data_IF_024602892784
#
_entry.id   IF_024602892784
#
_cell.length_a   1.000
_cell.length_b   1.000
_cell.length_c   1.000
_cell.angle_alpha   90.00
_cell.angle_beta   90.00
_cell.angle_gamma   90.00
#
_symmetry.space_group_name_H-M   'P 1'
#
loop_
_entity.id
_entity.type
_entity.pdbx_description
1 polymer ?
#
# COMPACT_ATOMS: atom_id res chain seq x y z
N UNK A 1 1.59 -31.53 0.21
CA UNK A 1 2.26 -30.60 -0.27
C UNK A 1 0.67 -29.94 -0.46
N UNK A 2 0.50 -28.85 -0.13
CA UNK A 2 -1.26 -27.86 -0.15
C UNK A 2 -1.00 -26.83 -1.24
N UNK A 3 -2.23 -26.39 -1.98
CA UNK A 3 -2.28 -25.62 -2.54
C UNK A 3 -3.02 -24.25 -2.41
N UNK A 4 -2.91 -23.19 -2.60
CA UNK A 4 -3.37 -22.19 -1.94
C UNK A 4 -3.31 -20.72 -2.54
N UNK A 5 -4.70 -19.65 -2.68
CA UNK A 5 -4.44 -18.42 -2.60
C UNK A 5 -4.11 -17.37 -1.54
N UNK A 6 -3.11 -16.74 -2.19
CA UNK A 6 -2.99 -15.99 -1.16
C UNK A 6 -3.44 -14.00 -1.28
N UNK A 7 -4.04 -13.48 -1.17
CA UNK A 7 -3.43 -11.79 -1.31
C UNK A 7 -3.85 -10.48 -0.08
N UNK A 8 -3.30 -9.50 -0.21
CA UNK A 8 -3.25 -8.60 0.03
C UNK A 8 -4.85 -8.32 -0.07
N UNK A 9 -5.91 -7.34 1.28
CA UNK A 9 -6.81 -6.63 0.82
C UNK A 9 -6.54 -5.04 -0.06
N UNK A 10 -7.28 -4.13 -1.02
CA UNK A 10 -7.46 -3.16 -1.13
C UNK A 10 -6.47 -3.00 -2.21
N UNK A 11 -6.52 -1.82 -3.11
CA UNK A 11 -6.03 -1.23 -3.86
C UNK A 11 -4.36 -1.10 -3.30
N UNK A 12 -3.60 -0.49 -5.02
CA UNK A 12 -2.48 -0.15 -3.82
C UNK A 12 -2.55 1.46 -2.92
N UNK A 13 -1.81 1.68 -2.02
CA UNK A 13 -1.68 2.95 -1.56
C UNK A 13 -1.73 4.12 -2.31
N UNK A 14 -3.06 4.87 -1.79
CA UNK A 14 -3.41 5.76 -2.90
C UNK A 14 -3.80 5.42 -4.24
N UNK A 15 -4.48 5.14 -4.35
CA UNK A 15 -5.29 4.45 -5.33
C UNK A 15 -6.73 3.97 -4.99
N UNK A 16 -7.92 4.61 -5.46
CA UNK A 16 -8.96 3.97 -5.43
C UNK A 16 -9.39 3.32 -3.74
N UNK A 17 -9.69 1.98 -3.43
CA UNK A 17 -9.97 1.51 -2.10
C UNK A 17 -8.73 1.04 -1.67
N UNK A 18 -8.23 1.92 -0.71
CA UNK A 18 -6.67 1.71 -0.53
C UNK A 18 -6.63 1.48 0.95
N UNK A 19 -8.22 0.98 2.16
CA UNK A 19 -7.70 0.52 2.71
C UNK A 19 -7.36 1.43 4.33
N UNK A 20 -7.57 1.36 5.41
CA UNK A 20 -7.14 2.29 6.49
C UNK A 20 -5.65 3.15 6.40
N UNK A 21 -5.62 4.10 6.70
CA UNK A 21 -4.35 4.64 7.02
C UNK A 21 -4.33 5.29 8.58
N UNK A 22 -3.15 5.15 9.13
CA UNK A 22 -2.99 5.03 10.82
C UNK A 22 -1.63 5.32 10.67
N UNK A 23 -0.84 4.75 11.99
CA UNK A 23 0.18 4.68 12.18
C UNK A 23 1.15 3.77 11.31
N UNK A 24 0.44 2.48 10.91
CA UNK A 24 0.42 1.60 9.32
C UNK A 24 -0.66 2.19 8.24
N UNK A 25 -0.09 1.80 7.20
CA UNK A 25 -0.94 1.99 6.38
C UNK A 25 -1.36 -0.02 5.52
N UNK A 26 -2.65 0.31 6.40
CA UNK A 26 -3.35 -1.04 5.66
C UNK A 26 -2.59 -1.77 4.38
N UNK A 27 -2.88 -0.96 2.99
CA UNK A 27 -2.85 -1.12 1.87
C UNK A 27 -1.26 -1.83 1.64
N UNK A 28 -0.13 -0.92 2.64
CA UNK A 28 1.37 -1.29 2.22
C UNK A 28 1.63 -2.32 3.07
N UNK A 29 0.95 -2.43 4.44
CA UNK A 29 1.79 -3.61 5.28
C UNK A 29 0.65 -5.10 4.38
N UNK A 30 -0.76 -5.42 4.34
CA UNK A 30 -0.81 -6.26 3.62
C UNK A 30 -0.05 -6.73 2.65
N UNK A 31 0.25 -6.10 1.72
CA UNK A 31 0.95 -6.30 0.64
C UNK A 31 2.30 -6.95 1.15
N UNK A 32 3.20 -6.54 2.44
CA UNK A 32 4.25 -7.19 2.54
C UNK A 32 4.24 -8.29 3.69
N UNK A 33 3.17 -8.79 4.48
CA UNK A 33 2.96 -9.58 5.00
C UNK A 33 2.28 -11.04 4.20
N UNK A 34 1.52 -10.55 3.02
CA UNK A 34 1.15 -11.73 1.78
C UNK A 34 2.51 -12.16 1.21
N UNK A 35 3.72 -11.02 0.61
CA UNK A 35 4.75 -11.57 0.20
C UNK A 35 5.64 -12.20 1.14
N UNK A 36 5.40 -11.93 2.31
CA UNK A 36 5.92 -12.95 3.45
C UNK A 36 5.20 -14.21 3.48
N UNK A 37 3.73 -14.43 3.60
CA UNK A 37 2.94 -15.59 3.50
C UNK A 37 3.58 -16.64 2.50
N UNK A 38 3.50 -16.32 0.94
CA UNK A 38 3.58 -16.70 -0.25
C UNK A 38 5.18 -17.45 -0.35
N UNK A 39 6.21 -16.35 0.67
CA UNK A 39 7.51 -17.17 0.42
C UNK A 39 7.99 -18.26 1.32
N UNK A 40 7.11 -18.62 2.82
CA UNK A 40 7.57 -18.83 3.69
C UNK A 40 6.77 -20.18 3.20
N UNK A 41 5.20 -20.16 2.63
CA UNK A 41 4.52 -21.60 1.97
C UNK A 41 5.25 -22.05 0.85
N UNK A 42 5.38 -21.61 -0.29
CA UNK A 42 6.39 -21.83 -1.37
C UNK A 42 7.75 -22.74 -0.71
N UNK A 43 8.72 -21.98 -0.02
CA UNK A 43 9.71 -22.39 0.67
C UNK A 43 9.91 -24.13 1.24
N UNK A 44 7.97 -24.08 1.87
CA UNK A 44 7.93 -25.28 2.21
C UNK A 44 7.25 -26.08 1.52
N UNK A 45 7.39 -25.96 0.29
CA UNK A 45 6.91 -26.77 -0.85
C UNK A 45 5.34 -27.07 -1.27
N UNK A 46 5.25 -26.11 -1.32
CA UNK A 46 3.41 -25.96 -1.30
C UNK A 46 3.43 -24.99 -2.68
N UNK A 47 2.06 -24.88 -3.46
CA UNK A 47 1.79 -24.20 -4.34
C UNK A 47 0.86 -23.04 -3.73
N UNK A 48 1.35 -22.07 -4.40
CA UNK A 48 0.55 -21.07 -4.02
C UNK A 48 0.73 -19.81 -4.94
N UNK A 49 -0.55 -19.11 -5.30
CA UNK A 49 -0.91 -18.26 -6.18
C UNK A 49 -1.44 -17.38 -5.67
N UNK A 50 -0.64 -15.56 -6.01
CA UNK A 50 -0.95 -14.14 -5.83
C UNK A 50 -2.15 -13.62 -6.37
N UNK A 51 -3.55 -13.48 -5.82
CA UNK A 51 -4.36 -13.40 -5.92
C UNK A 51 -4.84 -11.23 -5.70
N UNK A 52 -3.71 -10.85 -5.51
CA UNK A 52 -3.79 -9.49 -5.16
C UNK A 52 -3.87 -8.85 -6.87
N UNK A 53 -5.63 -7.48 -6.59
CA UNK A 53 -5.72 -6.99 -7.01
C UNK A 53 -5.05 -5.54 -7.24
N UNK A 54 -4.20 -5.09 -7.93
CA UNK A 54 -2.93 -3.86 -7.92
C UNK A 54 -3.93 -2.50 -8.82
N UNK A 55 -4.94 -3.03 -8.94
CA UNK A 55 -5.38 -1.75 -10.01
C UNK A 55 -5.83 -0.70 -9.51
N UNK A 56 -6.29 0.46 -9.55
CA UNK A 56 -6.33 1.82 -9.21
C UNK A 56 -8.29 1.63 -9.34
N UNK A 57 -8.99 0.94 -8.79
CA UNK A 57 -10.12 0.85 -8.82
C UNK A 57 -11.46 0.89 -7.36
N UNK A 58 -12.75 0.96 -7.32
CA UNK A 58 -13.02 1.26 -6.43
C UNK A 58 -13.38 -0.02 -5.24
N UNK A 59 -14.08 -0.18 -4.25
CA UNK A 59 -14.07 -1.38 -3.58
C UNK A 59 -14.99 -2.65 -4.31
N UNK A 60 -16.33 -2.11 -4.75
CA UNK A 60 -17.03 -3.16 -5.34
C UNK A 60 -16.32 -3.77 -6.85
N UNK A 61 -15.00 -3.24 -7.07
CA UNK A 61 -14.65 -3.74 -8.54
C UNK A 61 -13.13 -4.21 -7.91
N UNK A 62 -12.79 -3.56 -6.87
CA UNK A 62 -11.11 -5.01 -6.27
C UNK A 62 -11.97 -5.96 -6.16
N UNK A 63 -12.85 -6.30 -5.24
CA UNK A 63 -13.56 -7.35 -4.37
C UNK A 63 -13.77 -8.33 -5.39
N UNK A 64 -14.48 -7.74 -6.69
CA UNK A 64 -14.64 -9.01 -7.87
C UNK A 64 -13.51 -9.22 -8.46
N UNK A 65 -12.17 -8.84 -8.38
CA UNK A 65 -11.52 -8.73 -9.37
C UNK A 65 -10.54 -9.64 -8.52
N UNK A 66 -10.48 -9.71 -7.06
CA UNK A 66 -9.72 -11.00 -6.23
C UNK A 66 -10.53 -11.90 -6.15
N UNK A 67 -11.98 -11.90 -6.04
CA UNK A 67 -12.60 -13.26 -6.11
C UNK A 67 -12.67 -13.62 -7.64
N UNK A 68 -12.64 -13.07 -8.76
CA UNK A 68 -12.25 -13.78 -9.46
C UNK A 68 -10.95 -13.99 -10.22
N UNK A 69 -9.72 -13.85 -9.87
CA UNK A 69 -8.82 -14.58 -9.54
C UNK A 69 -8.40 -15.79 -8.72
N UNK A 70 -9.01 -15.52 -7.56
CA UNK A 70 -9.24 -17.07 -6.82
C UNK A 70 -9.99 -17.88 -7.54
N UNK A 71 -11.01 -17.77 -7.95
CA UNK A 71 -11.79 -18.40 -8.05
C UNK A 71 -11.03 -19.52 -9.79
N UNK A 72 -10.29 -18.57 -10.23
CA UNK A 72 -9.28 -19.25 -11.64
C UNK A 72 -8.79 -20.19 -10.72
N UNK A 73 -8.46 -20.31 -9.97
CA UNK A 73 -7.44 -21.94 -9.10
C UNK A 73 -8.31 -22.50 -8.68
N UNK A 74 -8.08 -23.72 -8.53
CA UNK A 74 -8.75 -24.73 -7.25
C UNK A 74 -7.84 -25.24 -6.41
N UNK A 75 -7.62 -24.92 -5.15
CA UNK A 75 -7.25 -24.46 -4.10
C UNK A 75 -7.88 -25.44 -2.40
N UNK A 76 -6.68 -25.14 -1.66
CA UNK A 76 -7.57 -25.88 -0.55
C UNK A 76 -7.93 -24.93 0.70
N UNK A 77 -7.18 -23.25 0.30
CA UNK A 77 -7.38 -22.16 1.16
C UNK A 77 -7.10 -20.57 0.48
N UNK A 78 -8.52 -19.97 0.53
CA UNK A 78 -8.30 -18.63 0.32
C UNK A 78 -7.57 -17.89 1.51
N UNK A 79 -6.96 -17.16 1.31
CA UNK A 79 -6.18 -16.21 2.48
C UNK A 79 -6.10 -14.90 2.30
N UNK A 80 -7.04 -13.89 2.61
CA UNK A 80 -7.00 -12.75 3.12
C UNK A 80 -6.41 -12.27 3.64
N UNK A 81 -5.51 -11.33 3.22
CA UNK A 81 -4.66 -10.31 4.10
C UNK A 81 -5.10 -8.75 4.64
N UNK A 82 -5.18 -8.34 5.64
CA UNK A 82 -5.56 -7.01 5.90
C UNK A 82 -5.26 -6.84 7.65
N UNK A 83 -4.92 -5.47 7.27
CA UNK A 83 -4.67 -4.83 8.74
C UNK A 83 -6.40 -4.38 9.26
N UNK A 84 -6.52 -3.76 11.00
CA UNK A 84 -7.81 -3.52 10.90
C UNK A 84 -7.66 -2.52 11.59
N UNK A 85 -8.79 -1.36 11.43
CA UNK A 85 -8.94 0.15 12.07
C UNK A 85 -9.85 -0.10 13.08
N UNK A 86 -10.34 1.22 13.84
CA UNK A 86 -11.77 1.64 14.80
C UNK A 86 -11.09 1.38 16.19
N UNK A 87 -10.06 1.61 16.58
CA UNK A 87 -9.52 1.82 18.07
C UNK A 87 -9.74 0.24 18.80
N UNK A 88 -9.31 -0.64 17.96
CA UNK A 88 -9.05 -2.03 18.68
C UNK A 88 -7.79 -1.88 18.68
N UNK A 89 -7.15 -3.34 19.42
CA UNK A 89 -6.15 -3.75 19.79
C UNK A 89 -5.27 -5.18 19.07
N UNK A 90 -4.90 -6.40 18.50
CA UNK A 90 -4.93 -7.37 18.82
C UNK A 90 -4.92 -7.93 17.58
N UNK A 91 -4.55 -8.99 16.86
CA UNK A 91 -5.04 -9.98 16.03
C UNK A 91 -6.81 -10.51 15.81
N UNK A 92 -6.81 -10.69 14.61
CA UNK A 92 -8.24 -11.53 14.72
C UNK A 92 -8.21 -12.14 13.52
N UNK A 93 -9.57 -13.19 13.16
CA UNK A 93 -9.58 -13.98 11.63
C UNK A 93 -10.87 -14.35 11.63
N UNK A 94 -11.23 -13.77 10.02
CA UNK A 94 -12.50 -13.97 9.99
C UNK A 94 -12.90 -15.18 9.31
N UNK A 95 -14.34 -15.66 9.59
CA UNK A 95 -14.50 -17.08 9.11
C UNK A 95 -15.87 -17.38 8.00
N UNK A 96 -16.07 -17.57 7.04
CA UNK A 96 -17.60 -17.85 6.43
C UNK A 96 -18.38 -18.90 7.46
N UNK A 97 -17.92 -19.99 7.67
CA UNK A 97 -18.68 -21.32 8.24
C UNK A 97 -17.13 -21.80 9.40
N UNK A 98 -17.46 -22.89 9.92
CA UNK A 98 -17.05 -23.97 11.03
C UNK A 98 -15.80 -24.19 10.01
N UNK A 99 -15.62 -23.99 8.98
CA UNK A 99 -14.79 -25.08 8.14
C UNK A 99 -12.75 -24.55 8.19
N UNK A 100 -13.02 -23.72 8.51
CA UNK A 100 -11.54 -22.26 8.65
C UNK A 100 -11.14 -22.32 10.16
N UNK A 101 -12.00 -22.88 10.52
CA UNK A 101 -12.23 -21.92 12.25
C UNK A 101 -10.64 -22.65 12.79
N UNK A 102 -9.90 -23.92 13.05
CA UNK A 102 -9.19 -24.46 13.66
C UNK A 102 -7.91 -23.56 12.74
N UNK A 103 -7.66 -23.82 11.72
CA UNK A 103 -6.62 -22.94 11.14
C UNK A 103 -6.52 -20.89 11.41
N UNK A 104 -7.90 -20.59 11.37
CA UNK A 104 -8.10 -19.72 12.06
C UNK A 104 -7.41 -19.35 13.53
N UNK A 105 -8.13 -20.07 14.54
CA UNK A 105 -7.69 -20.25 15.60
C UNK A 105 -6.36 -20.35 16.04
N UNK A 106 -5.40 -20.98 15.24
CA UNK A 106 -3.82 -20.87 14.79
C UNK A 106 -3.50 -19.79 14.62
N UNK A 107 -3.54 -18.84 13.45
CA UNK A 107 -2.84 -18.11 12.78
C UNK A 107 -3.48 -17.11 14.34
N UNK A 108 -4.26 -16.82 14.97
CA UNK A 108 -4.98 -16.03 16.00
C UNK A 108 -4.00 -16.45 17.00
N UNK A 109 -3.48 -17.55 17.44
CA UNK A 109 -2.69 -17.62 18.26
C UNK A 109 -1.07 -17.59 18.08
N UNK A 110 -0.61 -17.87 17.04
CA UNK A 110 0.95 -17.91 16.48
C UNK A 110 1.11 -16.14 16.25
N UNK A 111 0.32 -15.40 15.86
CA UNK A 111 0.70 -14.18 15.73
C UNK A 111 0.94 -13.79 17.03
N UNK A 112 -0.26 -13.46 18.04
CA UNK A 112 -0.85 -13.09 18.90
C UNK A 112 0.79 -13.03 19.85
N UNK A 113 0.76 -14.55 20.02
CA UNK A 113 2.20 -14.86 20.87
C UNK A 113 3.56 -14.39 20.16
N UNK A 114 3.69 -13.98 19.34
CA UNK A 114 5.22 -13.86 18.39
C UNK A 114 5.49 -12.30 18.22
N UNK A 115 4.03 -11.71 18.35
CA UNK A 115 4.16 -10.68 18.56
C UNK A 115 3.63 -9.67 19.60
N UNK A 116 3.41 -10.56 20.82
CA UNK A 116 3.39 -9.85 21.87
C UNK A 116 1.82 -8.72 21.69
N UNK A 117 0.63 -8.99 20.87
CA UNK A 117 -0.72 -7.96 20.78
C UNK A 117 -1.65 -9.04 21.37
N UNK A 118 -2.86 -8.78 21.80
CA UNK A 118 -3.85 -9.58 21.85
C UNK A 118 -4.35 -9.82 20.93
N UNK A 119 -5.05 -11.81 21.10
CA UNK A 119 -5.54 -12.35 20.70
C UNK A 119 -7.25 -11.84 20.95
N UNK A 120 -7.52 -11.89 19.62
CA UNK A 120 -9.05 -11.42 19.82
C UNK A 120 -9.71 -12.69 19.13
N UNK A 121 -9.10 -14.00 18.72
CA UNK A 121 -9.76 -15.03 18.63
C UNK A 121 -10.80 -15.04 17.00
N UNK A 122 -11.37 -15.89 16.95
CA UNK A 122 -11.65 -16.15 15.71
C UNK A 122 -13.25 -15.39 15.34
N UNK A 123 -13.57 -14.78 14.50
CA UNK A 123 -14.83 -14.08 13.82
C UNK A 123 -15.33 -15.09 12.98
N UNK A 124 -17.24 -14.88 12.92
CA UNK A 124 -17.56 -15.40 11.67
C UNK A 124 -18.65 -14.47 11.19
N UNK A 125 -18.58 -14.14 9.73
CA UNK A 125 -19.55 -13.56 8.69
C UNK A 125 -20.26 -14.05 7.41
N UNK A 126 -21.07 -13.73 7.54
CA UNK A 126 -21.98 -14.24 6.07
C UNK A 126 -21.42 -13.05 5.47
N UNK A 127 -21.24 -11.86 5.16
CA UNK A 127 -21.27 -10.82 4.73
C UNK A 127 -20.00 -10.46 3.37
N UNK A 128 -18.83 -10.56 4.36
CA UNK A 128 -17.51 -10.36 4.05
C UNK A 128 -17.43 -11.10 2.25
N UNK A 129 -17.24 -10.20 1.14
CA UNK A 129 -17.58 -10.19 0.05
C UNK A 129 -16.44 -11.69 -0.12
N UNK A 130 -15.16 -11.66 0.04
CA UNK A 130 -14.39 -12.84 -0.34
C UNK A 130 -14.62 -13.84 0.73
N UNK A 131 -15.23 -13.98 1.20
CA UNK A 131 -15.55 -15.04 2.43
C UNK A 131 -16.39 -16.01 1.39
N UNK A 132 -17.49 -14.91 1.04
CA UNK A 132 -18.71 -15.34 0.38
C UNK A 132 -18.55 -15.80 -0.87
N UNK A 133 -17.82 -15.20 -2.02
CA UNK A 133 -18.06 -15.48 -2.98
C UNK A 133 -16.56 -16.57 -3.77
N UNK A 134 -15.65 -16.92 -2.77
CA UNK A 134 -14.91 -17.65 -3.45
C UNK A 134 -15.25 -18.81 -2.90
N UNK A 135 -14.63 -20.10 -4.13
CA UNK A 135 -15.25 -21.35 -4.65
C UNK A 135 -14.81 -22.58 -3.26
N UNK A 136 -13.35 -21.81 -3.04
CA UNK A 136 -12.89 -22.51 -1.77
C UNK A 136 -12.71 -22.13 -0.81
N UNK A 137 -12.45 -22.65 0.51
CA UNK A 137 -12.49 -22.47 1.57
C UNK A 137 -11.23 -21.05 2.08
N UNK A 138 -12.25 -20.40 2.48
CA UNK A 138 -11.59 -18.78 2.90
C UNK A 138 -11.70 -18.10 4.50
N UNK A 139 -10.90 -17.35 4.86
CA UNK A 139 -10.28 -16.50 5.66
C UNK A 139 -9.97 -15.56 5.68
N UNK A 140 -10.24 -14.56 6.32
CA UNK A 140 -9.17 -13.03 6.50
C UNK A 140 -8.68 -13.00 7.71
N UNK A 141 -7.74 -12.43 7.56
CA UNK A 141 -6.87 -12.46 9.00
C UNK A 141 -6.80 -10.75 8.66
N UNK A 142 -7.06 -10.29 9.97
CA UNK A 142 -6.83 -8.65 10.39
C UNK A 142 -5.62 -8.76 11.45
N UNK A 143 -4.41 -8.76 10.91
CA UNK A 143 -3.14 -8.74 11.64
C UNK A 143 -3.13 -8.23 12.75
N UNK A 144 -3.17 -6.99 12.86
CA UNK A 144 -3.49 -6.33 13.70
C UNK A 144 -3.78 -4.75 13.47
N UNK A 145 -4.09 -4.08 14.33
CA UNK A 145 -4.89 -2.77 14.70
C UNK A 145 -3.80 -1.43 13.71
N UNK A 146 -4.09 -0.87 12.23
CA UNK A 146 -2.92 0.16 12.30
C UNK A 146 -3.13 1.41 13.01
N UNK A 147 -3.95 2.06 13.59
CA UNK A 147 -4.37 2.91 14.47
C UNK A 147 -4.19 3.01 15.72
N UNK A 148 -3.57 1.60 15.98
CA UNK A 148 -3.35 1.49 17.80
C UNK A 148 -1.65 0.98 18.42
N UNK A 149 -1.38 2.11 19.35
CA UNK A 149 0.25 2.19 19.18
C UNK A 149 0.74 1.58 19.75
N UNK A 150 0.08 0.28 20.43
CA UNK A 150 0.51 -0.88 20.88
C UNK A 150 1.16 -2.15 19.93
N UNK A 151 -0.15 -2.09 19.20
CA UNK A 151 0.57 -3.06 17.94
C UNK A 151 1.19 -2.38 16.90
N UNK A 152 1.31 -1.39 17.15
CA UNK A 152 2.36 -0.57 15.98
C UNK A 152 3.63 -1.01 16.50
N UNK A 153 3.71 -0.49 18.09
CA UNK A 153 5.02 -0.88 18.75
C UNK A 153 5.91 -2.21 18.40
N UNK A 154 4.91 -3.38 18.18
CA UNK A 154 4.93 -4.60 18.08
C UNK A 154 5.14 -5.31 16.72
N UNK A 155 4.89 -4.46 15.59
CA UNK A 155 4.54 -4.58 14.34
C UNK A 155 5.90 -5.22 13.97
N UNK A 156 5.50 -6.38 13.20
CA UNK A 156 6.86 -6.65 12.36
C UNK A 156 6.10 -8.09 11.43
N UNK A 157 6.58 -7.34 10.25
CA UNK A 157 5.66 -8.62 9.51
C UNK A 157 6.28 -9.89 8.99
N UNK A 158 7.61 -9.63 9.56
CA UNK A 158 7.89 -11.20 9.37
C UNK A 158 7.86 -12.34 9.94
N UNK A 159 7.51 -12.23 11.09
CA UNK A 159 6.95 -12.62 12.24
C UNK A 159 5.60 -12.94 12.23
N UNK A 160 4.16 -11.94 11.55
CA UNK A 160 3.63 -12.33 11.28
C UNK A 160 3.12 -13.01 10.21
N UNK A 161 3.65 -12.40 9.19
CA UNK A 161 3.95 -13.49 8.04
C UNK A 161 3.95 -15.13 7.84
N UNK A 162 5.35 -15.29 8.58
CA UNK A 162 6.19 -16.55 8.76
C UNK A 162 4.80 -17.46 9.87
N UNK A 163 4.35 -16.96 10.90
CA UNK A 163 3.41 -17.21 11.71
C UNK A 163 1.82 -17.44 11.08
N UNK A 164 1.32 -16.59 10.10
CA UNK A 164 0.20 -17.24 9.10
C UNK A 164 0.74 -18.14 8.59
N UNK A 165 1.37 -18.33 8.21
CA UNK A 165 2.10 -19.49 6.69
C UNK A 165 2.56 -20.62 8.24
N UNK A 166 2.91 -20.66 8.97
CA UNK A 166 3.09 -21.58 9.93
C UNK A 166 1.52 -22.36 10.57
N UNK A 167 0.61 -21.56 10.46
CA UNK A 167 -0.71 -22.12 11.31
C UNK A 167 -1.25 -22.88 9.96
N UNK A 168 -1.09 -22.11 8.53
CA UNK A 168 -1.69 -22.74 7.38
C UNK A 168 -0.83 -24.21 7.14
N UNK A 169 0.16 -24.29 7.07
CA UNK A 169 1.12 -25.17 7.26
C UNK A 169 1.27 -26.41 7.77
N UNK A 170 0.44 -26.19 9.06
CA UNK A 170 0.62 -27.31 10.56
C UNK A 170 2.07 -27.02 11.11
N UNK A 171 3.17 -26.46 10.48
CA UNK A 171 4.27 -26.58 10.92
C UNK A 171 5.03 -25.39 11.21
N UNK A 172 6.16 -25.20 11.60
CA UNK A 172 7.08 -24.19 11.70
C UNK A 172 7.69 -23.83 9.93
N UNK A 173 7.49 -22.90 9.38
CA UNK A 173 7.55 -22.66 7.97
C UNK A 173 8.27 -20.76 7.87
N UNK A 174 8.80 -20.75 7.46
CA UNK A 174 9.76 -19.30 7.21
C UNK A 174 9.81 -18.93 5.76
N UNK A 175 9.38 -17.60 5.57
CA UNK A 175 9.92 -17.10 4.21
C UNK A 175 11.48 -16.82 4.23
N UNK A 176 12.49 -16.86 3.18
CA UNK A 176 13.23 -16.42 3.12
C UNK A 176 13.75 -14.54 3.26
N UNK A 177 14.47 -14.36 4.10
CA UNK A 177 14.84 -12.80 4.05
C UNK A 177 14.42 -11.97 3.15
N UNK A 178 13.11 -11.22 3.80
CA UNK A 178 13.21 -10.12 2.55
C UNK A 178 13.92 -9.40 1.91
N UNK A 179 15.13 -9.55 0.99
CA UNK A 179 15.35 -8.17 0.62
C UNK A 179 14.60 -7.27 0.92
N UNK A 180 15.40 -6.37 1.64
CA UNK A 180 14.47 -5.01 2.37
C UNK A 180 13.57 -4.47 0.90
N UNK A 181 12.55 -4.96 0.78
CA UNK A 181 11.63 -4.59 -0.22
C UNK A 181 12.46 -3.22 -1.12
N UNK A 182 13.27 -3.27 -1.66
CA UNK A 182 13.84 -2.31 -2.84
C UNK A 182 11.97 -2.17 -3.32
N UNK A 183 11.43 -0.76 -3.33
CA UNK A 183 10.52 -0.60 -3.61
C UNK A 183 11.06 -1.29 -4.91
N UNK A 184 10.44 -1.76 -6.45
CA UNK A 184 11.19 -1.72 -7.44
C UNK A 184 10.99 -0.02 -8.47
N UNK A 185 12.64 -0.13 -8.42
CA UNK A 185 13.32 1.41 -8.78
C UNK A 185 11.73 2.22 -9.34
N UNK A 186 11.22 3.19 -8.46
CA UNK A 186 10.16 3.66 -9.33
C UNK A 186 9.97 3.96 -10.99
N UNK A 187 8.98 2.66 -11.72
CA UNK A 187 9.45 2.18 -12.96
C UNK A 187 8.95 4.00 -13.64
N UNK A 188 9.55 4.58 -14.48
CA UNK A 188 9.01 5.82 -14.91
C UNK A 188 7.34 5.69 -16.12
N UNK A 189 6.46 6.34 -15.81
CA UNK A 189 5.55 6.10 -16.95
C UNK A 189 5.97 6.45 -18.14
N UNK A 190 6.52 5.55 -19.26
CA UNK A 190 7.20 5.80 -20.70
C UNK A 190 6.38 6.72 -21.29
N UNK A 191 5.47 7.21 -20.61
CA UNK A 191 4.12 7.96 -21.68
C UNK A 191 3.55 8.73 -21.39
N UNK A 192 4.57 9.76 -20.24
CA UNK A 192 4.58 10.97 -19.49
C UNK A 192 4.65 11.87 -20.53
N UNK A 193 3.57 13.03 -20.87
CA UNK A 193 4.19 13.76 -21.50
C UNK A 193 5.13 15.10 -20.35
N UNK A 194 5.77 15.01 -20.23
CA UNK A 194 6.48 16.00 -19.85
C UNK A 194 7.05 16.94 -20.37
N UNK A 195 6.95 17.27 -21.64
CA UNK A 195 6.99 19.00 -21.99
C UNK A 195 5.64 19.62 -21.77
N UNK A 196 4.59 18.88 -22.12
CA UNK A 196 3.09 19.30 -21.66
C UNK A 196 2.92 19.65 -20.09
N UNK A 197 3.90 18.54 -18.82
CA UNK A 197 3.50 19.20 -18.20
C UNK A 197 4.11 20.62 -17.88
N UNK A 198 5.30 20.28 -18.20
CA UNK A 198 6.23 21.78 -17.71
C UNK A 198 5.66 23.12 -17.72
N UNK A 199 4.55 23.15 -19.48
CA UNK A 199 3.93 24.20 -19.96
C UNK A 199 2.76 24.29 -18.61
N UNK A 200 1.86 23.42 -18.51
CA UNK A 200 0.82 23.57 -17.39
C UNK A 200 1.69 24.16 -15.86
N UNK A 201 2.76 23.74 -15.97
CA UNK A 201 3.10 24.27 -14.66
C UNK A 201 3.44 25.73 -15.05
N UNK A 202 4.26 26.13 -15.91
CA UNK A 202 4.65 27.22 -16.44
C UNK A 202 3.49 27.90 -15.84
N UNK A 203 2.30 28.42 -17.01
CA UNK A 203 0.85 28.67 -16.59
C UNK A 203 0.47 28.51 -15.40
N UNK A 204 0.73 27.81 -14.16
CA UNK A 204 0.11 27.79 -13.52
C UNK A 204 0.87 28.60 -12.52
N UNK A 205 2.19 28.78 -12.46
CA UNK A 205 3.05 29.00 -11.77
C UNK A 205 3.21 30.91 -12.11
N UNK A 206 2.38 31.41 -13.44
CA UNK A 206 2.03 32.65 -13.86
C UNK A 206 0.38 33.05 -13.41
N UNK A 207 -0.04 32.04 -13.15
CA UNK A 207 -1.82 32.22 -13.06
C UNK A 207 -1.57 32.62 -12.00
N UNK A 208 -1.28 31.46 -10.21
CA UNK A 208 -1.20 31.89 -9.13
C UNK A 208 0.19 33.06 -8.66
N UNK A 209 0.45 34.10 -9.45
CA UNK A 209 1.35 35.05 -9.77
C UNK A 209 2.65 34.76 -9.04
N UNK A 210 3.24 33.94 -9.00
CA UNK A 210 4.66 32.91 -8.43
C UNK A 210 5.21 33.69 -9.65
N UNK A 211 4.86 33.44 -10.49
CA UNK A 211 5.79 34.41 -11.76
C UNK A 211 5.31 34.96 -13.00
N UNK A 212 6.40 35.55 -13.89
CA UNK A 212 5.09 36.02 -14.95
C UNK A 212 6.57 35.44 -16.43
N UNK A 213 6.67 34.28 -16.06
CA UNK A 213 7.38 33.27 -17.10
C UNK A 213 6.61 33.42 -18.16
N UNK A 214 7.70 32.86 -19.26
CA UNK A 214 7.06 32.20 -20.78
C UNK A 214 6.46 30.86 -20.62
N UNK A 215 5.34 30.49 -21.25
CA UNK A 215 5.03 29.23 -21.25
C UNK A 215 5.59 28.51 -22.57
N UNK A 216 6.85 28.06 -22.62
CA UNK A 216 7.32 27.42 -23.78
C UNK A 216 7.66 25.83 -23.67
N UNK A 217 7.02 25.65 -22.51
CA UNK A 217 7.26 23.93 -22.22
C UNK A 217 8.74 23.45 -21.96
N UNK A 218 9.74 24.44 -22.03
CA UNK A 218 10.85 23.83 -21.63
C UNK A 218 11.04 24.05 -20.51
N UNK A 219 11.66 22.88 -19.33
CA UNK A 219 12.24 23.05 -18.11
C UNK A 219 13.46 24.02 -17.98
N UNK A 220 13.60 24.93 -17.25
CA UNK A 220 14.91 25.71 -17.06
C UNK A 220 15.43 26.68 -15.30
N UNK A 221 16.22 27.30 -15.60
CA UNK A 221 16.52 28.22 -14.45
C UNK A 221 15.09 29.05 -14.08
N UNK A 222 14.55 29.44 -15.39
CA UNK A 222 13.42 30.39 -15.68
C UNK A 222 12.11 29.96 -14.50
N UNK A 223 11.74 28.51 -14.73
CA UNK A 223 10.97 27.43 -14.86
C UNK A 223 11.27 27.40 -13.14
N UNK A 224 12.47 27.04 -13.04
CA UNK A 224 12.30 26.50 -11.65
C UNK A 224 12.72 27.98 -10.56
N UNK A 225 13.03 29.13 -10.97
CA UNK A 225 12.90 30.32 -10.70
C UNK A 225 11.45 30.90 -9.66
N UNK A 226 10.37 30.20 -10.66
CA UNK A 226 9.02 30.71 -10.54
C UNK A 226 8.23 29.48 -9.84
N UNK A 227 8.91 28.45 -9.27
CA UNK A 227 8.22 26.98 -8.58
C UNK A 227 8.36 27.29 -7.27
N UNK A 228 6.59 27.59 -5.84
CA UNK A 228 6.59 27.98 -5.23
C UNK A 228 7.27 27.06 -4.35
N UNK A 229 6.85 27.16 -2.82
CA UNK A 229 6.98 26.72 -1.58
C UNK A 229 5.82 25.75 -1.75
N UNK A 230 6.04 24.30 -1.91
CA UNK A 230 5.04 23.76 -1.68
C UNK A 230 5.18 22.73 -0.40
N UNK A 231 4.21 22.67 0.88
CA UNK A 231 4.13 21.94 1.74
C UNK A 231 2.64 21.51 2.47
N UNK A 232 2.34 20.82 3.29
CA UNK A 232 1.40 20.36 4.11
C UNK A 232 0.72 21.37 4.42
N UNK A 233 -1.11 21.39 3.93
CA UNK A 233 -2.22 21.94 3.78
C UNK A 233 -2.09 23.16 2.43
N UNK A 234 -1.12 22.82 1.75
CA UNK A 234 -1.17 23.55 0.19
C UNK A 234 -2.53 22.70 -0.36
N UNK A 235 -2.81 23.32 -1.53
CA UNK A 235 -3.93 22.83 -1.81
C UNK A 235 -4.04 23.39 -3.42
N UNK A 236 -5.27 22.93 -4.29
CA UNK A 236 -5.72 23.38 -5.72
C UNK A 236 -4.43 22.82 -7.23
N UNK A 237 -4.06 23.79 -8.20
CA UNK A 237 -4.22 23.12 -9.22
C UNK A 237 -2.21 22.80 -8.88
N UNK A 238 -1.54 23.59 -8.43
CA UNK A 238 -0.30 23.94 -8.22
C UNK A 238 0.21 22.19 -7.68
N UNK A 239 -0.08 22.12 -6.88
CA UNK A 239 -0.16 20.19 -6.08
C UNK A 239 -0.65 19.34 -6.72
N UNK A 240 -1.49 19.63 -7.58
CA UNK A 240 -1.97 18.65 -8.67
C UNK A 240 -0.96 18.17 -10.27
N UNK A 241 0.06 19.12 -9.79
CA UNK A 241 1.17 19.35 -10.93
C UNK A 241 2.10 18.58 -9.82
N UNK A 242 2.54 19.07 -8.91
CA UNK A 242 3.44 17.69 -8.07
C UNK A 242 3.08 16.21 -8.41
N UNK A 243 1.55 16.06 -7.48
CA UNK A 243 1.45 14.73 -7.60
C UNK A 243 1.38 13.64 -9.00
N UNK A 244 0.94 15.16 -10.06
CA UNK A 244 1.06 14.17 -11.28
C UNK A 244 2.59 13.71 -11.36
N UNK A 245 3.78 14.50 -11.42
CA UNK A 245 4.87 14.35 -11.16
C UNK A 245 5.03 13.50 -10.84
N UNK A 246 5.09 13.25 -9.39
CA UNK A 246 5.28 12.35 -8.55
C UNK A 246 4.89 10.71 -8.86
N UNK A 247 3.36 10.84 -9.61
CA UNK A 247 2.90 9.94 -9.85
C UNK A 247 3.89 9.15 -11.27
N UNK A 248 4.29 10.08 -12.08
CA UNK A 248 4.68 9.66 -13.67
C UNK A 248 6.06 9.27 -13.32
N UNK A 249 6.92 9.42 -12.41
CA UNK A 249 8.04 9.07 -11.09
C UNK A 249 7.83 7.82 -10.63
N UNK A 250 6.38 7.35 -10.37
CA UNK A 250 6.66 6.42 -9.57
C UNK A 250 6.13 6.50 -8.31
N UNK A 251 6.42 7.66 -7.68
CA UNK A 251 5.99 8.00 -6.84
C UNK A 251 4.56 8.31 -5.88
N UNK A 252 3.99 7.23 -6.14
CA UNK A 252 2.10 7.19 -6.23
C UNK A 252 1.22 8.36 -4.80
N UNK A 253 0.93 9.47 -5.06
CA UNK A 253 0.02 9.86 -4.03
C UNK A 253 -1.15 10.19 -4.18
N UNK A 254 -1.96 9.68 -5.29
CA UNK A 254 -3.08 10.32 -6.05
C UNK A 254 -2.97 11.36 -6.56
N UNK A 255 -4.41 11.98 -7.07
CA UNK A 255 -4.32 13.45 -8.20
C UNK A 255 -5.41 14.17 -7.33
N UNK A 256 -5.87 14.76 -6.26
CA UNK A 256 -6.56 15.06 -6.04
C UNK A 256 -6.51 16.72 -5.44
N UNK A 257 -5.26 17.20 -6.04
CA UNK A 257 -4.62 18.64 -5.32
C UNK A 257 -4.83 19.25 -3.96
N UNK A 258 -5.02 18.25 -3.15
CA UNK A 258 -4.73 18.17 -1.88
C UNK A 258 -3.21 17.94 -1.42
N UNK A 259 -2.19 18.38 -0.40
CA UNK A 259 -0.90 18.31 -0.13
C UNK A 259 -1.20 17.39 1.01
N UNK A 260 -2.14 17.23 1.66
CA UNK A 260 -2.62 16.83 2.58
C UNK A 260 -2.54 17.29 3.96
N UNK A 261 -3.78 17.11 4.93
CA UNK A 261 -3.62 17.50 6.59
C UNK A 261 -3.60 16.47 6.90
N UNK A 262 -2.66 16.30 8.28
CA UNK A 262 -3.00 15.51 9.71
C UNK A 262 -4.42 14.84 9.60
N UNK A 263 -5.15 14.00 9.75
CA UNK A 263 -4.13 12.38 9.03
C UNK A 263 -3.44 11.81 8.05
N UNK A 264 -4.04 12.50 7.23
CA UNK A 264 -3.75 12.35 5.39
C UNK A 264 -2.84 13.13 5.14
N UNK A 265 -2.17 11.95 4.20
CA UNK A 265 -0.46 12.58 4.12
C UNK A 265 0.17 12.07 2.94
N UNK A 266 -0.49 11.32 2.03
CA UNK A 266 -0.17 10.41 0.59
C UNK A 266 0.55 11.54 0.26
N UNK A 267 0.38 12.83 -0.44
CA UNK A 267 1.60 13.60 -0.98
C UNK A 267 2.79 13.82 -0.27
N UNK A 268 2.39 14.04 1.17
CA UNK A 268 3.93 14.28 1.77
C UNK A 268 4.93 13.16 1.96
N UNK A 269 4.54 12.12 1.83
CA UNK A 269 5.04 10.89 1.93
C UNK A 269 5.45 10.54 0.87
N UNK A 270 4.61 10.62 -0.77
CA UNK A 270 5.19 10.45 -1.98
C UNK A 270 6.65 11.30 -2.27
N UNK A 271 6.80 12.83 -1.14
CA UNK A 271 7.43 13.66 -1.43
C UNK A 271 8.48 13.63 -0.47
N UNK A 272 8.89 12.52 0.75
CA UNK A 272 9.91 12.25 1.44
C UNK A 272 10.20 10.62 0.34
N UNK A 273 9.67 9.82 0.00
CA UNK A 273 9.87 9.08 -0.76
C UNK A 273 10.91 9.44 -2.26
N UNK A 274 10.64 10.52 -2.48
CA UNK A 274 10.94 10.66 -3.84
C UNK A 274 12.63 11.67 -3.17
N UNK A 275 12.23 12.75 -2.14
CA UNK A 275 13.49 12.66 -2.03
C UNK A 275 14.78 12.38 -1.50
N UNK A 276 13.98 10.51 -0.51
CA UNK A 276 14.88 9.96 -0.44
C UNK A 276 15.71 9.32 -0.95
N UNK A 277 14.65 9.46 -2.54
CA UNK A 277 15.20 8.68 -3.68
C UNK A 277 16.57 9.31 -4.85
N UNK A 278 16.43 10.89 -4.40
CA UNK A 278 17.15 11.76 -4.94
C UNK A 278 18.15 12.21 -4.33
N UNK A 279 18.83 11.92 -3.03
CA UNK A 279 19.70 12.64 -2.18
C UNK A 279 19.35 13.66 -1.50
N UNK A 280 17.74 14.00 -1.54
CA UNK A 280 17.54 15.43 -0.53
C UNK A 280 17.16 15.00 0.82
N UNK A 281 16.87 15.86 1.35
CA UNK A 281 16.59 16.18 2.83
C UNK A 281 15.19 16.00 2.69
N UNK A 282 14.85 14.86 3.35
CA UNK A 282 13.38 14.28 3.15
C UNK A 282 12.18 14.73 4.42
N UNK A 283 12.26 15.97 4.18
CA UNK A 283 11.26 16.73 5.17
C UNK A 283 9.91 17.04 4.52
N UNK A 284 9.40 16.32 3.83
CA UNK A 284 8.14 16.29 2.77
C UNK A 284 7.66 17.88 2.47
N UNK A 285 9.01 18.83 2.12
CA UNK A 285 8.73 20.07 1.52
C UNK A 285 9.10 19.78 0.08
N UNK A 286 8.36 20.49 -1.01
CA UNK A 286 8.83 20.75 -2.34
C UNK A 286 9.27 22.61 -2.19
N UNK A 287 10.37 22.54 -1.79
CA UNK A 287 11.47 23.36 -1.90
C UNK A 287 12.13 23.19 -3.41
N UNK A 288 12.51 24.55 -3.52
CA UNK A 288 13.86 24.73 -5.13
C UNK A 288 14.62 23.28 -5.32
N UNK A 289 15.05 22.55 -4.53
CA UNK A 289 16.01 21.29 -4.62
C UNK A 289 15.49 20.37 -4.95
N UNK A 290 13.61 20.13 -4.65
CA UNK A 290 13.02 19.26 -4.81
C UNK A 290 12.33 19.39 -6.63
N UNK A 291 11.97 20.57 -6.40
CA UNK A 291 11.82 21.42 -7.65
C UNK A 291 12.77 20.76 -9.18
N UNK A 292 14.15 21.60 -8.91
CA UNK A 292 14.99 20.85 -9.93
C UNK A 292 14.78 19.99 -10.11
N UNK A 293 14.40 18.55 -9.39
CA UNK A 293 14.95 17.49 -9.78
C UNK A 293 13.97 17.27 -10.13
N UNK A 294 12.42 17.32 -9.55
CA UNK A 294 11.05 17.78 -10.36
C UNK A 294 11.31 17.67 -11.98
N UNK A 295 11.75 19.00 -12.74
CA UNK A 295 11.93 19.29 -13.42
C UNK A 295 13.49 18.88 -14.53
N UNK A 296 14.22 17.63 -13.58
CA UNK A 296 15.05 17.06 -14.55
C UNK A 296 16.44 17.95 -14.68
N UNK A 297 16.22 18.79 -13.65
CA UNK A 297 17.69 19.85 -13.84
C UNK A 297 18.88 19.45 -12.84
N UNK A 298 19.91 19.48 -13.32
CA UNK A 298 21.35 19.30 -12.21
C UNK A 298 20.87 20.16 -11.28
#
# INVERSE_FOLDING_TARGET
MGTYNVHAGHCPQGQGASGAVGLLQESVEDRKVKNRVISALQSAGHVVYDCTDDSNCNVSQNLRNIVAKCNAHSVDLDVSIHLNAGGGTGVEVWCYDGKTANIASAICQNVSTALGISNRGVKYSTGLYVLRKTKAPALLVECCFVDNQNDYSHWNVEKCGDDIASAIAGKTVQGNASAPAQNPAPTPNAGFDFAGWVGRLQAECNAQEFSRQKVDRIPGPITLAGCPLIKRGASGNITRLVQERLNSLGFCCGVDGDYGRAPFHETYDAVIAYQRANDLVPNGIVGQKTWSKLLGLS
#
